data_IF_318614676512
#
_entry.id   IF_318614676512
#
_cell.length_a   1.000
_cell.length_b   1.000
_cell.length_c   1.000
_cell.angle_alpha   90.00
_cell.angle_beta   90.00
_cell.angle_gamma   90.00
#
_symmetry.space_group_name_H-M   'P 1'
#
loop_
_entity.id
_entity.type
_entity.pdbx_description
1 polymer ?
#
# COMPACT_ATOMS: atom_id res chain seq x y z
N UNK A 1 -28.18 -29.31 -0.97
CA UNK A 1 -27.18 -29.00 -1.71
C UNK A 1 -26.42 -30.21 -0.94
N UNK A 2 -26.45 -31.48 -1.87
CA UNK A 2 -25.99 -32.90 -0.93
C UNK A 2 -24.77 -32.13 -1.82
N UNK A 3 -23.69 -32.27 -0.07
CA UNK A 3 -22.05 -32.28 -0.68
C UNK A 3 -21.76 -33.96 -0.99
N UNK A 4 -20.63 -33.60 -2.24
CA UNK A 4 -19.93 -34.19 -2.83
C UNK A 4 -18.94 -35.37 -1.08
N UNK A 5 -19.22 -37.21 -1.17
CA UNK A 5 -18.05 -37.25 -0.82
C UNK A 5 -16.85 -36.77 -1.00
N UNK A 6 -16.21 -36.67 -2.26
CA UNK A 6 -15.03 -35.80 -2.29
C UNK A 6 -14.86 -34.25 -1.26
N UNK A 7 -15.77 -33.62 -1.37
CA UNK A 7 -15.84 -32.80 -0.50
C UNK A 7 -15.95 -32.67 0.58
N UNK A 8 -16.55 -33.72 1.83
CA UNK A 8 -16.51 -33.88 2.69
C UNK A 8 -15.11 -34.43 3.34
N UNK A 9 -14.60 -35.29 2.62
CA UNK A 9 -13.24 -36.02 2.52
C UNK A 9 -12.30 -34.27 2.82
N UNK A 10 -12.45 -33.88 2.06
CA UNK A 10 -11.39 -32.64 1.88
C UNK A 10 -11.44 -31.62 3.04
N UNK A 11 -13.14 -31.34 3.71
CA UNK A 11 -13.27 -30.38 4.46
C UNK A 11 -12.76 -31.07 5.96
N UNK A 12 -12.96 -32.55 5.83
CA UNK A 12 -12.64 -33.53 7.17
C UNK A 12 -10.71 -32.96 7.49
N UNK A 13 -9.92 -33.50 6.19
CA UNK A 13 -8.53 -33.86 6.35
C UNK A 13 -8.02 -31.74 6.87
N UNK A 14 -8.93 -30.68 6.22
CA UNK A 14 -8.62 -29.43 6.47
C UNK A 14 -8.62 -29.01 7.97
N UNK A 15 -9.98 -29.74 8.57
CA UNK A 15 -10.35 -29.32 9.77
C UNK A 15 -9.15 -29.97 10.92
N UNK A 16 -9.10 -31.41 10.54
CA UNK A 16 -7.59 -31.78 11.35
C UNK A 16 -6.68 -31.20 10.73
N UNK A 17 -5.78 -31.15 9.57
CA UNK A 17 -5.27 -30.34 9.91
C UNK A 17 -4.86 -29.01 10.18
N UNK A 18 -5.66 -28.70 10.60
CA UNK A 18 -6.07 -26.67 11.47
C UNK A 18 -5.85 -27.01 13.19
N UNK A 19 -6.03 -28.01 13.77
CA UNK A 19 -6.20 -28.24 15.30
C UNK A 19 -4.80 -28.62 15.47
N UNK A 20 -4.03 -27.75 16.86
CA UNK A 20 -2.67 -27.57 16.94
C UNK A 20 -2.14 -28.56 17.41
N UNK A 21 -1.27 -29.14 17.00
CA UNK A 21 0.16 -30.39 17.34
C UNK A 21 -0.21 -31.08 18.40
N UNK A 22 -0.09 -29.68 19.53
CA UNK A 22 -0.16 -29.96 20.98
C UNK A 22 -1.49 -31.26 21.72
N UNK A 23 -2.81 -31.11 20.33
CA UNK A 23 -4.31 -31.73 20.95
C UNK A 23 -3.90 -32.98 20.36
N UNK A 24 -3.22 -33.40 19.43
CA UNK A 24 -3.02 -34.62 19.04
C UNK A 24 -2.07 -35.31 19.93
N UNK A 25 -1.67 -34.93 20.61
CA UNK A 25 -0.18 -34.85 21.59
C UNK A 25 -0.95 -35.55 23.24
N UNK A 26 -2.42 -34.82 23.28
CA UNK A 26 -2.75 -34.81 24.72
C UNK A 26 -3.92 -36.18 24.26
N UNK A 27 -4.48 -36.36 23.17
CA UNK A 27 -5.11 -37.18 22.84
C UNK A 27 -4.14 -38.97 22.90
N UNK A 28 -3.09 -38.46 22.17
CA UNK A 28 -2.30 -39.65 21.85
C UNK A 28 -2.07 -40.26 23.87
N UNK A 29 -1.83 -39.13 24.37
CA UNK A 29 -1.65 -39.59 25.76
C UNK A 29 -2.67 -39.81 26.42
N UNK A 30 -3.73 -39.60 26.42
CA UNK A 30 -5.27 -39.81 27.05
C UNK A 30 -5.71 -41.44 26.38
N UNK A 31 -5.51 -41.44 25.56
CA UNK A 31 -5.56 -43.16 24.88
C UNK A 31 -4.63 -44.67 26.03
N UNK A 32 -3.48 -43.70 26.20
CA UNK A 32 -2.66 -44.92 27.23
C UNK A 32 -3.89 -45.20 28.38
N UNK A 33 -4.05 -44.55 29.08
CA UNK A 33 -4.58 -44.68 30.49
C UNK A 33 -6.31 -45.10 30.26
N UNK A 34 -6.50 -44.72 28.80
CA UNK A 34 -8.17 -45.59 28.25
C UNK A 34 -7.89 -46.73 27.97
N UNK A 35 -6.63 -47.52 27.29
CA UNK A 35 -6.91 -48.57 26.97
C UNK A 35 -6.29 -49.47 28.40
N UNK A 36 -5.69 -49.03 29.38
CA UNK A 36 -5.58 -49.41 30.41
C UNK A 36 -6.55 -50.14 30.81
N UNK A 37 -7.14 -48.81 30.63
CA UNK A 37 -9.05 -49.43 32.02
C UNK A 37 -9.58 -50.52 30.89
N UNK A 38 -9.39 -50.42 29.41
CA UNK A 38 -10.39 -51.57 28.88
C UNK A 38 -9.60 -52.92 28.98
N UNK A 39 -8.12 -52.77 28.44
CA UNK A 39 -7.58 -54.07 29.50
C UNK A 39 -8.19 -54.67 30.98
N UNK A 40 -8.14 -54.07 31.77
CA UNK A 40 -8.46 -54.38 33.35
C UNK A 40 -9.99 -54.93 33.62
N UNK A 41 -11.12 -54.36 32.28
CA UNK A 41 -12.15 -55.19 32.40
C UNK A 41 -12.45 -56.35 31.49
N UNK A 42 -10.95 -56.70 30.85
CA UNK A 42 -11.29 -57.68 30.22
C UNK A 42 -10.51 -59.38 31.03
N UNK A 43 -11.08 -60.32 31.28
CA UNK A 43 -10.59 -61.76 32.55
C UNK A 43 -9.06 -61.75 32.01
N UNK A 44 -8.58 -62.06 33.19
CA UNK A 44 -7.00 -62.40 33.20
C UNK A 44 -6.61 -63.54 31.92
N UNK A 45 -7.14 -64.60 31.76
CA UNK A 45 -6.95 -65.80 30.53
C UNK A 45 -7.37 -64.89 29.61
N UNK A 46 -7.88 -63.97 29.12
CA UNK A 46 -7.48 -63.63 27.57
C UNK A 46 -5.78 -62.81 27.19
N UNK A 47 -5.23 -63.15 28.70
CA UNK A 47 -3.57 -62.62 28.11
C UNK A 47 -2.92 -63.51 28.81
N UNK A 48 -1.55 -63.92 27.80
CA UNK A 48 -0.49 -64.70 28.46
C UNK A 48 0.34 -63.03 29.73
N UNK A 49 0.58 -63.44 31.01
CA UNK A 49 0.93 -62.42 31.66
C UNK A 49 2.32 -63.31 32.27
N UNK A 50 3.58 -62.51 32.49
CA UNK A 50 4.76 -63.19 32.52
C UNK A 50 4.57 -63.54 34.02
N UNK A 51 5.32 -64.93 34.87
CA UNK A 51 6.15 -65.02 35.75
C UNK A 51 5.73 -64.28 37.04
N UNK A 52 5.43 -63.87 38.23
CA UNK A 52 5.26 -62.76 38.73
C UNK A 52 4.82 -61.33 38.18
N UNK A 53 4.27 -61.52 37.51
CA UNK A 53 3.22 -60.03 36.61
C UNK A 53 2.05 -59.84 37.65
N UNK A 54 1.93 -58.78 37.87
CA UNK A 54 0.54 -57.88 38.17
C UNK A 54 0.04 -58.11 37.63
N UNK A 55 -1.86 -58.16 37.77
CA UNK A 55 -3.02 -57.52 36.81
C UNK A 55 -4.08 -56.12 37.42
N UNK A 56 -2.82 -55.61 37.96
CA UNK A 56 -3.09 -54.27 38.46
C UNK A 56 -3.09 -53.16 37.51
N UNK A 57 -4.18 -52.22 37.70
CA UNK A 57 -4.05 -51.09 36.38
C UNK A 57 -2.71 -50.67 36.32
N UNK A 58 -1.40 -50.84 36.97
CA UNK A 58 -0.14 -50.12 36.84
C UNK A 58 0.68 -50.87 35.46
N UNK A 59 0.03 -52.56 35.42
CA UNK A 59 0.65 -53.39 34.71
C UNK A 59 0.34 -53.05 33.55
N UNK A 60 -1.46 -52.73 33.20
CA UNK A 60 -2.39 -52.78 31.94
C UNK A 60 -1.78 -51.21 31.39
N UNK A 61 -1.55 -50.22 32.05
CA UNK A 61 -1.33 -49.33 31.80
C UNK A 61 -0.01 -49.55 30.97
N UNK A 62 1.41 -50.07 31.36
CA UNK A 62 2.46 -50.40 31.39
C UNK A 62 2.33 -51.14 29.52
N UNK A 63 1.59 -52.27 29.63
CA UNK A 63 1.24 -53.14 28.32
C UNK A 63 0.36 -52.03 27.50
N UNK A 64 -0.40 -51.28 27.51
CA UNK A 64 -0.59 -50.27 26.77
C UNK A 64 0.62 -49.03 26.35
N UNK A 65 0.87 -48.66 27.25
CA UNK A 65 2.07 -47.45 26.65
C UNK A 65 3.15 -48.58 25.55
N UNK A 66 3.49 -49.69 26.32
CA UNK A 66 4.40 -50.25 25.07
C UNK A 66 3.90 -50.63 23.66
N UNK A 67 2.40 -50.79 23.99
CA UNK A 67 1.42 -50.61 22.73
C UNK A 67 1.17 -50.38 21.99
N UNK A 68 0.79 -49.36 22.14
CA UNK A 68 0.51 -47.80 21.25
C UNK A 68 1.81 -46.79 20.91
N UNK A 69 2.77 -47.46 21.81
CA UNK A 69 4.04 -46.75 21.27
C UNK A 69 5.12 -47.93 20.37
N UNK A 70 4.47 -48.98 20.08
CA UNK A 70 4.75 -50.05 18.80
C UNK A 70 6.02 -50.62 19.61
N UNK A 71 6.53 -50.38 20.81
CA UNK A 71 7.51 -51.16 21.29
C UNK A 71 7.38 -52.49 21.34
N UNK A 72 6.27 -52.77 22.18
CA UNK A 72 5.80 -54.60 21.98
C UNK A 72 7.38 -55.42 22.77
N UNK A 73 7.48 -55.07 24.01
CA UNK A 73 8.28 -56.22 24.51
C UNK A 73 7.70 -57.13 24.50
N UNK A 74 6.82 -57.94 24.69
CA UNK A 74 6.09 -58.81 24.36
C UNK A 74 5.97 -59.85 25.90
N UNK A 75 6.00 -59.66 27.34
CA UNK A 75 5.98 -59.48 28.71
C UNK A 75 4.21 -60.22 28.69
N UNK A 76 3.23 -58.97 28.43
CA UNK A 76 2.25 -59.10 27.89
C UNK A 76 1.71 -59.51 26.67
N UNK A 77 1.26 -60.24 26.65
CA UNK A 77 0.60 -60.57 25.49
C UNK A 77 -0.96 -61.27 25.16
N UNK A 78 -1.94 -60.79 24.23
CA UNK A 78 -3.15 -60.58 23.89
C UNK A 78 -2.96 -62.42 23.38
N UNK A 79 -3.49 -63.71 24.42
CA UNK A 79 -3.60 -64.74 23.77
C UNK A 79 -4.77 -65.31 23.53
N UNK A 80 -6.11 -64.43 23.43
CA UNK A 80 -7.63 -64.85 22.73
C UNK A 80 -7.81 -63.46 22.24
N UNK A 81 -8.88 -64.27 21.47
CA UNK A 81 -9.68 -63.25 20.87
C UNK A 81 -10.21 -61.87 21.09
N UNK A 82 -10.74 -61.75 22.07
CA UNK A 82 -11.12 -60.32 22.47
C UNK A 82 -10.06 -59.61 23.02
N UNK A 83 -8.77 -60.08 23.60
CA UNK A 83 -7.67 -58.79 24.04
C UNK A 83 -6.87 -58.94 22.57
N UNK A 84 -6.80 -59.46 21.63
CA UNK A 84 -6.17 -59.42 20.15
C UNK A 84 -7.32 -58.25 19.66
N UNK A 85 -8.44 -57.82 19.95
CA UNK A 85 -9.51 -57.23 19.34
C UNK A 85 -8.92 -56.01 19.37
N UNK A 86 -8.99 -55.96 20.84
CA UNK A 86 -8.97 -54.61 21.57
C UNK A 86 -7.57 -54.02 21.24
N UNK A 87 -6.42 -54.82 21.37
CA UNK A 87 -4.71 -54.36 20.81
C UNK A 87 -4.94 -53.87 19.24
N UNK A 88 -5.72 -54.64 18.94
CA UNK A 88 -5.23 -54.02 17.57
C UNK A 88 -6.04 -52.44 16.99
N UNK A 89 -7.48 -52.36 17.94
CA UNK A 89 -7.78 -51.11 17.69
C UNK A 89 -6.52 -50.46 18.42
N UNK A 90 -6.36 -50.37 19.61
CA UNK A 90 -5.93 -49.32 20.45
C UNK A 90 -4.22 -48.95 19.25
N UNK A 91 -3.77 -50.10 18.51
CA UNK A 91 -2.50 -49.71 17.59
C UNK A 91 -3.19 -48.99 16.33
N UNK A 92 -4.20 -49.05 15.83
CA UNK A 92 -4.92 -48.42 14.88
C UNK A 92 -5.10 -46.92 15.32
N UNK A 93 -5.83 -46.53 16.84
CA UNK A 93 -5.92 -45.47 16.95
C UNK A 93 -4.72 -44.73 17.50
N UNK A 94 -3.02 -45.63 17.86
CA UNK A 94 -2.21 -44.99 18.46
C UNK A 94 -1.83 -44.48 17.08
N UNK A 95 -1.39 -45.11 15.55
CA UNK A 95 -0.97 -45.14 14.35
C UNK A 95 -1.24 -43.73 13.56
N UNK A 96 -3.14 -43.69 13.63
CA UNK A 96 -3.86 -42.74 13.20
C UNK A 96 -3.56 -41.26 14.03
N UNK A 97 -3.28 -41.22 15.25
CA UNK A 97 -3.45 -39.97 15.83
C UNK A 97 -1.71 -39.55 15.55
N UNK A 98 -0.84 -40.25 15.50
CA UNK A 98 0.48 -39.79 15.33
C UNK A 98 0.31 -39.44 13.81
N UNK A 99 -0.23 -39.93 12.95
CA UNK A 99 -0.53 -39.62 11.56
C UNK A 99 -0.88 -38.34 11.42
N UNK A 100 -2.02 -37.94 12.05
CA UNK A 100 -2.86 -36.99 12.26
C UNK A 100 -2.11 -35.44 12.68
N UNK A 101 -1.17 -36.23 14.10
CA UNK A 101 -0.08 -35.32 14.81
C UNK A 101 1.20 -34.59 13.43
N UNK A 102 1.51 -35.60 12.76
CA UNK A 102 2.65 -35.25 12.08
C UNK A 102 2.09 -34.50 10.89
N UNK A 103 0.76 -34.24 9.77
CA UNK A 103 0.41 -33.89 9.72
C UNK A 103 -0.23 -32.32 9.99
N UNK A 104 -0.45 -32.37 11.01
CA UNK A 104 -1.07 -30.76 11.82
C UNK A 104 0.80 -29.96 11.89
N UNK A 105 2.14 -30.58 11.89
CA UNK A 105 3.09 -30.22 12.15
C UNK A 105 3.40 -29.97 10.84
N UNK A 106 3.25 -30.55 9.76
CA UNK A 106 3.74 -30.39 8.79
C UNK A 106 2.78 -28.85 8.13
N UNK A 107 1.56 -28.87 8.37
CA UNK A 107 1.08 -27.91 7.31
C UNK A 107 0.92 -26.77 8.41
N UNK A 108 1.36 -26.21 10.15
CA UNK A 108 2.05 -25.16 10.25
C UNK A 108 3.29 -24.82 10.54
N UNK A 109 4.36 -25.47 9.88
CA UNK A 109 5.35 -25.18 9.43
C UNK A 109 5.09 -24.83 8.05
N UNK A 110 4.46 -24.69 6.82
CA UNK A 110 3.96 -24.22 5.38
C UNK A 110 3.21 -22.89 5.73
N UNK A 111 2.16 -22.65 6.63
CA UNK A 111 2.03 -21.05 7.59
C UNK A 111 3.05 -21.04 7.50
N UNK A 112 3.64 -20.59 8.43
CA UNK A 112 4.85 -20.12 8.92
C UNK A 112 5.63 -19.72 8.03
N UNK A 113 6.17 -20.33 6.92
CA UNK A 113 6.73 -19.97 6.00
C UNK A 113 6.22 -19.58 4.62
N UNK A 114 5.13 -19.65 4.72
CA UNK A 114 4.34 -18.62 4.07
C UNK A 114 4.15 -17.45 4.57
N UNK A 115 4.01 -17.23 5.28
CA UNK A 115 3.82 -15.28 6.30
C UNK A 115 4.99 -15.07 6.37
N UNK A 116 6.39 -15.98 6.24
CA UNK A 116 7.22 -15.06 6.52
C UNK A 116 8.26 -14.94 4.93
N UNK A 117 8.11 -16.14 4.35
CA UNK A 117 8.19 -15.50 2.24
C UNK A 117 7.12 -14.15 2.12
N UNK A 118 6.21 -14.12 2.29
CA UNK A 118 5.08 -12.95 2.54
C UNK A 118 5.51 -11.65 2.65
N UNK A 119 6.22 -11.48 4.03
CA UNK A 119 6.53 -10.80 4.80
C UNK A 119 7.88 -10.17 3.92
N UNK A 120 8.54 -10.96 3.94
CA UNK A 120 10.16 -11.01 2.69
C UNK A 120 10.07 -10.37 1.62
N UNK A 121 8.77 -10.54 0.67
CA UNK A 121 8.24 -10.55 -0.64
C UNK A 121 7.58 -8.79 -0.23
N UNK A 122 6.99 -8.64 0.44
CA UNK A 122 6.56 -7.39 0.91
C UNK A 122 7.83 -6.20 1.07
N UNK A 123 8.88 -6.50 2.11
CA UNK A 123 10.13 -5.81 2.13
C UNK A 123 10.70 -5.62 1.03
N UNK A 124 10.98 -6.56 -0.04
CA UNK A 124 11.55 -6.25 -1.71
C UNK A 124 10.52 -5.47 -2.07
N UNK A 125 9.47 -5.55 -2.23
CA UNK A 125 8.60 -4.79 -2.56
C UNK A 125 8.50 -3.54 -2.45
N UNK A 126 8.41 -3.03 -1.38
CA UNK A 126 8.86 -1.51 -0.85
C UNK A 126 10.20 -0.84 -1.30
N UNK A 127 11.32 -1.97 -0.44
CA UNK A 127 12.91 -1.72 -1.21
C UNK A 127 12.87 -1.21 -2.85
N UNK A 128 12.06 -2.07 -3.50
CA UNK A 128 12.09 -1.67 -5.30
C UNK A 128 11.31 -0.82 -5.95
N UNK A 129 10.11 -0.16 -4.92
CA UNK A 129 9.27 1.20 -5.12
C UNK A 129 10.26 1.92 -4.45
N UNK A 130 10.45 1.92 -3.43
CA UNK A 130 11.11 3.16 -3.14
C UNK A 130 12.54 3.75 -3.97
N UNK A 131 13.23 3.07 -4.38
CA UNK A 131 14.64 2.46 -4.98
C UNK A 131 13.63 3.37 -6.62
N UNK A 132 13.11 3.19 -7.04
CA UNK A 132 11.89 3.65 -8.28
C UNK A 132 11.54 5.26 -8.27
N UNK A 133 11.10 5.60 -6.70
CA UNK A 133 10.56 6.87 -6.57
C UNK A 133 11.81 8.00 -6.63
N UNK A 134 13.15 7.30 -5.72
CA UNK A 134 14.41 8.21 -5.37
C UNK A 134 14.81 8.52 -6.63
N UNK A 135 15.24 7.47 -8.05
CA UNK A 135 15.57 7.66 -9.26
C UNK A 135 14.48 8.66 -9.93
N UNK A 136 13.43 8.65 -9.78
CA UNK A 136 11.98 10.05 -10.21
C UNK A 136 12.08 11.16 -9.38
N UNK A 137 12.32 11.38 -8.06
CA UNK A 137 12.64 12.29 -7.26
C UNK A 137 12.90 13.55 -8.13
N UNK A 138 14.53 13.87 -8.73
CA UNK A 138 14.88 14.97 -9.34
C UNK A 138 14.10 15.72 -10.55
N UNK A 139 13.40 14.99 -11.49
CA UNK A 139 12.48 14.99 -12.42
C UNK A 139 11.51 15.95 -11.94
N UNK A 140 10.46 14.63 -11.00
CA UNK A 140 9.77 15.38 -10.37
C UNK A 140 9.74 17.24 -9.40
N UNK A 141 10.81 16.82 -8.79
CA UNK A 141 10.90 18.08 -8.30
C UNK A 141 11.47 19.29 -9.30
N UNK A 142 12.33 19.01 -10.07
CA UNK A 142 12.02 19.97 -11.76
C UNK A 142 10.92 20.50 -11.97
N UNK A 143 9.93 19.49 -12.30
CA UNK A 143 8.77 19.73 -12.96
C UNK A 143 7.78 20.77 -11.76
N UNK A 144 7.61 20.30 -10.90
CA UNK A 144 6.85 21.03 -9.87
C UNK A 144 7.52 22.96 -9.58
N UNK A 145 9.01 22.61 -9.37
CA UNK A 145 9.04 23.64 -8.94
C UNK A 145 8.81 24.89 -10.34
N UNK A 146 8.87 24.29 -11.27
CA UNK A 146 8.80 25.01 -12.81
C UNK A 146 7.36 24.90 -12.70
N UNK A 147 6.55 24.17 -12.72
CA UNK A 147 4.66 24.51 -12.04
C UNK A 147 5.03 26.04 -11.36
N UNK A 148 5.74 26.38 -10.07
CA UNK A 148 5.66 27.38 -8.84
C UNK A 148 6.11 28.58 -10.24
N UNK A 149 7.26 28.78 -10.52
CA UNK A 149 7.70 29.48 -10.76
C UNK A 149 6.58 30.36 -12.33
N UNK A 150 5.64 29.37 -12.63
CA UNK A 150 4.79 29.68 -13.81
C UNK A 150 3.61 30.55 -13.54
N UNK A 151 3.59 29.69 -12.04
CA UNK A 151 1.90 30.11 -10.71
C UNK A 151 3.14 31.69 -10.97
N UNK A 152 3.93 31.88 -10.22
CA UNK A 152 4.75 33.16 -10.18
C UNK A 152 4.45 34.34 -11.15
N UNK A 153 5.02 33.80 -12.25
CA UNK A 153 4.87 34.85 -13.61
C UNK A 153 3.54 34.92 -13.23
N UNK A 154 2.22 34.67 -13.47
CA UNK A 154 1.21 34.39 -13.89
C UNK A 154 0.32 35.57 -12.54
N UNK A 155 0.62 35.72 -11.61
CA UNK A 155 0.49 36.22 -9.87
C UNK A 155 1.50 37.10 -9.55
N UNK A 156 2.18 37.18 -10.52
CA UNK A 156 3.24 38.46 -10.27
C UNK A 156 2.71 40.09 -11.25
N UNK A 157 2.84 40.79 -11.00
CA UNK A 157 3.00 42.40 -12.07
C UNK A 157 3.94 42.33 -12.64
N UNK A 158 3.83 42.87 -13.63
CA UNK A 158 5.09 43.00 -15.03
C UNK A 158 5.94 43.60 -14.60
N UNK A 159 5.58 44.64 -13.64
CA UNK A 159 7.18 45.49 -13.22
C UNK A 159 7.66 45.21 -12.14
N UNK A 160 6.95 44.06 -11.67
CA UNK A 160 8.23 43.37 -10.22
C UNK A 160 8.64 41.58 -10.89
N UNK A 161 8.70 41.37 -12.00
CA UNK A 161 8.97 40.61 -12.64
C UNK A 161 10.66 40.69 -13.08
N UNK A 162 11.26 41.88 -13.64
CA UNK A 162 12.47 42.04 -13.19
C UNK A 162 13.59 41.89 -12.43
N UNK A 163 13.01 41.75 -11.38
CA UNK A 163 13.75 42.00 -10.02
C UNK A 163 14.24 40.62 -9.06
N UNK A 164 14.22 39.73 -10.19
CA UNK A 164 15.41 38.46 -9.59
C UNK A 164 14.84 37.57 -8.30
N UNK A 165 13.53 37.25 -7.79
CA UNK A 165 13.57 36.02 -6.86
C UNK A 165 12.12 35.14 -7.60
N UNK A 166 12.27 34.24 -8.00
CA UNK A 166 11.21 33.17 -8.56
C UNK A 166 10.50 32.85 -7.74
N UNK A 167 10.35 33.00 -6.30
CA UNK A 167 9.30 32.52 -5.42
C UNK A 167 7.66 32.85 -5.16
N UNK A 168 7.05 31.71 -5.61
CA UNK A 168 5.88 31.72 -5.36
C UNK A 168 5.41 32.55 -4.31
N UNK A 169 4.43 33.14 -4.52
CA UNK A 169 3.42 33.52 -2.91
C UNK A 169 2.35 33.33 -2.85
N UNK A 170 2.03 32.45 -2.22
CA UNK A 170 1.07 31.65 -2.44
C UNK A 170 -0.58 32.67 -1.87
N UNK A 171 0.19 33.89 -1.30
CA UNK A 171 -0.70 34.95 -0.25
C UNK A 171 -1.36 35.82 -2.32
N UNK A 172 -1.29 35.37 -3.33
CA UNK A 172 -1.04 36.33 -3.88
C UNK A 172 -2.84 37.16 -3.95
N UNK A 173 -3.32 37.92 -5.11
CA UNK A 173 -4.90 38.71 -4.80
C UNK A 173 -5.10 38.75 -5.81
N UNK A 174 -6.62 38.80 -6.61
CA UNK A 174 -7.07 38.76 -7.82
C UNK A 174 -6.35 39.77 -8.91
N UNK A 175 -5.93 40.75 -7.89
CA UNK A 175 -5.59 42.01 -8.75
C UNK A 175 -3.52 41.96 -9.28
N UNK A 176 -3.32 40.69 -8.65
CA UNK A 176 -1.88 40.41 -8.65
C UNK A 176 -1.50 39.83 -10.17
N UNK A 177 -3.27 38.93 -10.76
CA UNK A 177 -2.88 38.50 -12.38
C UNK A 177 -3.43 39.62 -13.10
N UNK A 178 -3.53 40.76 -13.34
CA UNK A 178 -3.42 41.95 -13.87
C UNK A 178 -2.79 42.11 -15.46
N UNK A 179 -1.34 41.12 -15.36
CA UNK A 179 -0.80 40.69 -16.30
C UNK A 179 -0.24 39.86 -16.93
N UNK A 180 -1.87 38.89 -16.94
CA UNK A 180 -1.36 37.36 -16.94
C UNK A 180 -1.10 37.14 -19.11
N UNK A 181 -1.66 38.04 -19.45
CA UNK A 181 -0.87 37.94 -20.82
C UNK A 181 0.15 38.27 -21.09
N UNK A 182 0.92 39.45 -20.40
CA UNK A 182 1.85 39.91 -20.65
C UNK A 182 3.38 38.51 -20.66
N UNK A 183 4.17 38.70 -21.26
CA UNK A 183 5.32 37.98 -21.40
C UNK A 183 5.91 37.56 -19.75
N UNK A 184 6.31 36.35 -19.62
CA UNK A 184 6.79 35.40 -18.26
C UNK A 184 8.19 35.87 -17.96
N UNK A 185 8.98 36.49 -18.78
CA UNK A 185 10.22 37.17 -18.32
C UNK A 185 10.90 35.56 -17.34
N UNK A 186 10.53 34.62 -17.80
CA UNK A 186 10.77 33.65 -17.04
C UNK A 186 11.99 32.56 -17.81
N UNK A 187 13.04 32.50 -17.51
CA UNK A 187 14.71 32.27 -18.19
C UNK A 187 14.53 31.07 -19.45
N UNK A 188 13.35 30.04 -18.90
CA UNK A 188 13.21 29.05 -19.76
C UNK A 188 12.04 29.51 -20.99
N UNK A 189 11.55 30.59 -21.01
CA UNK A 189 10.50 31.14 -21.96
C UNK A 189 11.13 32.32 -22.52
N UNK A 190 11.82 31.51 -24.10
CA UNK A 190 12.53 32.08 -25.01
C UNK A 190 11.55 32.60 -25.95
N UNK A 191 10.28 31.79 -26.01
CA UNK A 191 9.05 32.64 -27.02
C UNK A 191 7.89 34.11 -26.50
N UNK A 192 8.75 34.32 -25.61
CA UNK A 192 8.16 35.32 -24.62
C UNK A 192 6.72 35.34 -24.59
N UNK A 193 6.02 34.25 -25.00
CA UNK A 193 4.52 34.03 -24.93
C UNK A 193 4.16 34.21 -23.46
N UNK A 194 2.39 34.84 -23.75
CA UNK A 194 1.86 35.14 -22.31
C UNK A 194 1.65 33.67 -21.25
N UNK A 195 2.30 34.68 -19.39
CA UNK A 195 2.00 34.14 -18.87
C UNK A 195 1.39 32.75 -19.02
N UNK A 196 0.12 33.00 -18.94
CA UNK A 196 -1.11 32.46 -18.96
C UNK A 196 -0.69 30.91 -19.48
N UNK A 197 -0.54 31.04 -20.58
CA UNK A 197 -0.14 30.14 -21.91
C UNK A 197 0.84 28.92 -21.73
N UNK A 198 1.82 29.63 -20.98
CA UNK A 198 2.91 29.15 -20.56
C UNK A 198 2.89 27.97 -19.14
N UNK A 199 1.66 29.11 -18.34
CA UNK A 199 1.33 28.18 -17.19
C UNK A 199 0.64 26.63 -17.39
N UNK A 200 -0.76 27.00 -18.27
CA UNK A 200 -1.62 26.07 -18.56
C UNK A 200 -0.72 24.98 -19.82
N UNK A 201 0.28 25.15 -20.45
CA UNK A 201 1.18 24.14 -20.66
C UNK A 201 1.87 23.37 -19.84
N UNK A 202 2.57 24.10 -18.80
CA UNK A 202 3.42 23.43 -17.78
C UNK A 202 2.55 22.53 -17.10
N UNK A 203 1.32 23.12 -16.46
CA UNK A 203 0.12 22.03 -15.99
C UNK A 203 -0.42 20.63 -16.42
N UNK A 204 -0.47 21.23 -17.84
CA UNK A 204 -0.82 19.58 -18.44
C UNK A 204 0.37 18.96 -18.69
N UNK A 205 1.88 19.25 -18.64
CA UNK A 205 3.11 18.40 -18.94
C UNK A 205 3.30 17.71 -17.43
N UNK A 206 2.66 18.56 -16.51
CA UNK A 206 3.34 17.81 -14.69
C UNK A 206 2.05 17.02 -15.07
N UNK A 207 0.41 17.63 -14.92
CA UNK A 207 -0.15 16.39 -15.14
C UNK A 207 -0.11 15.24 -15.50
N UNK A 208 0.43 15.29 -17.12
CA UNK A 208 0.91 13.61 -17.79
C UNK A 208 1.94 13.25 -16.73
N UNK A 209 2.53 13.74 -16.63
CA UNK A 209 3.98 13.00 -15.96
C UNK A 209 3.47 12.70 -14.27
N UNK A 210 2.60 13.25 -13.51
CA UNK A 210 1.86 12.26 -12.14
C UNK A 210 1.32 11.58 -12.68
N UNK A 211 0.54 11.04 -13.98
CA UNK A 211 -0.44 10.35 -14.05
C UNK A 211 0.74 9.00 -14.38
N UNK A 212 1.72 9.24 -15.67
CA UNK A 212 2.44 8.17 -15.78
C UNK A 212 3.39 7.73 -14.53
N UNK A 213 3.77 8.40 -13.71
CA UNK A 213 4.42 8.19 -12.42
C UNK A 213 3.49 7.10 -11.70
N UNK A 214 2.21 7.19 -11.57
CA UNK A 214 1.06 6.56 -10.88
C UNK A 214 0.94 5.03 -11.42
N UNK A 215 1.16 4.98 -12.91
CA UNK A 215 1.34 3.51 -13.77
C UNK A 215 2.87 2.85 -13.47
N UNK A 216 3.66 3.70 -13.25
CA UNK A 216 5.31 3.28 -12.86
C UNK A 216 5.64 2.48 -11.85
N UNK A 217 5.00 3.51 -10.82
CA UNK A 217 5.80 3.01 -9.00
C UNK A 217 4.35 3.04 -8.43
N UNK A 218 4.22 2.00 -7.25
CA UNK A 218 3.31 1.35 -6.78
C UNK A 218 2.88 2.58 -5.41
N UNK A 219 2.30 3.63 -5.86
CA UNK A 219 2.02 4.37 -4.73
C UNK A 219 1.38 4.42 -3.32
N UNK A 220 0.62 3.25 -3.93
CA UNK A 220 -0.69 2.92 -2.51
C UNK A 220 0.75 2.37 -1.00
N UNK A 221 1.70 2.34 -1.28
CA UNK A 221 2.57 3.02 -0.18
C UNK A 221 2.92 4.12 0.64
N UNK A 222 2.87 4.76 -0.16
CA UNK A 222 2.55 6.04 0.17
C UNK A 222 1.45 7.04 -0.15
N UNK A 223 0.24 6.80 0.62
CA UNK A 223 -1.00 7.59 0.48
C UNK A 223 -1.28 8.88 -0.02
N UNK A 224 -0.38 9.53 0.77
CA UNK A 224 -0.47 10.98 0.84
C UNK A 224 0.13 11.63 -0.45
N UNK A 225 1.09 10.85 -0.96
CA UNK A 225 1.52 11.54 -2.76
C UNK A 225 0.67 10.70 -3.41
N UNK A 226 0.03 9.88 -3.35
CA UNK A 226 -1.10 9.45 -4.13
C UNK A 226 -2.26 10.13 -4.41
N UNK A 227 -2.93 10.80 -3.45
CA UNK A 227 -3.25 11.63 -3.19
C UNK A 227 -3.47 13.00 -3.49
N UNK A 228 -2.04 13.47 -3.09
CA UNK A 228 -1.86 14.53 -4.20
C UNK A 228 -1.34 14.60 -4.94
N UNK A 229 -1.18 13.38 -5.73
CA UNK A 229 -1.15 13.43 -7.12
C UNK A 229 -2.31 13.15 -7.91
N UNK A 230 -3.03 12.85 -7.35
CA UNK A 230 -4.37 12.45 -8.04
C UNK A 230 -5.27 13.56 -7.82
N UNK A 231 -5.11 14.69 -6.61
CA UNK A 231 -5.56 16.14 -6.75
C UNK A 231 -5.33 17.02 -7.60
N UNK A 232 -3.68 17.12 -7.44
CA UNK A 232 -3.19 17.68 -8.87
C UNK A 232 -3.69 17.62 -10.44
N UNK A 233 -3.71 15.91 -10.86
CA UNK A 233 -4.37 15.84 -12.15
C UNK A 233 -5.75 16.11 -12.51
N UNK A 234 -7.02 16.11 -11.28
CA UNK A 234 -8.02 16.37 -11.23
C UNK A 234 -8.15 17.95 -11.53
N UNK A 235 -7.36 18.83 -10.22
CA UNK A 235 -7.28 20.44 -11.15
C UNK A 235 -7.34 20.41 -12.03
N UNK A 236 -5.95 20.03 -13.09
CA UNK A 236 -6.33 20.26 -14.00
C UNK A 236 -6.95 19.81 -15.59
N UNK A 237 -7.82 18.58 -14.70
CA UNK A 237 -8.68 17.88 -15.62
C UNK A 237 -10.13 18.20 -15.69
N UNK A 238 -10.24 18.99 -14.82
CA UNK A 238 -11.52 19.75 -13.90
C UNK A 238 -11.55 21.43 -14.69
N UNK A 239 -10.61 21.86 -14.99
CA UNK A 239 -9.97 23.22 -15.26
C UNK A 239 -10.80 23.52 -16.88
N UNK A 240 -11.99 23.92 -16.70
CA UNK A 240 -12.61 24.33 -18.27
C UNK A 240 -12.39 25.17 -19.41
N UNK A 241 -12.09 26.19 -18.58
CA UNK A 241 -11.56 27.41 -19.05
C UNK A 241 -10.39 27.62 -19.96
N UNK A 242 -9.87 26.71 -19.81
CA UNK A 242 -8.40 27.03 -20.77
C UNK A 242 -8.43 27.26 -22.51
N UNK A 243 -9.65 26.71 -22.81
CA UNK A 243 -9.61 27.08 -24.68
C UNK A 243 -10.29 28.60 -24.09
N UNK A 244 -11.32 29.19 -23.55
CA UNK A 244 -11.92 30.15 -23.11
C UNK A 244 -10.65 31.44 -22.85
N UNK A 245 -9.61 31.04 -21.51
CA UNK A 245 -8.54 31.64 -21.80
C UNK A 245 -7.70 32.19 -22.92
N UNK A 246 -7.34 31.03 -23.83
CA UNK A 246 -6.51 31.35 -25.44
C UNK A 246 -7.07 32.47 -25.90
N UNK A 247 -8.72 32.69 -25.88
CA UNK A 247 -9.50 33.23 -27.06
C UNK A 247 -9.92 34.81 -26.14
N UNK A 248 -9.55 34.98 -25.26
CA UNK A 248 -10.18 35.54 -24.41
C UNK A 248 -9.59 37.14 -24.64
N UNK A 249 -8.83 37.81 -25.37
CA UNK A 249 -7.99 39.10 -25.97
C UNK A 249 -9.03 39.02 -27.22
N UNK A 250 -9.02 38.05 -28.03
CA UNK A 250 -9.89 38.06 -28.86
C UNK A 250 -11.42 38.41 -28.90
N UNK A 251 -11.43 37.49 -27.95
CA UNK A 251 -13.39 37.86 -27.76
C UNK A 251 -13.45 39.12 -27.59
N UNK A 252 -12.82 39.84 -26.70
CA UNK A 252 -12.74 41.35 -25.76
C UNK A 252 -13.04 41.85 -26.88
N UNK A 253 -11.85 42.15 -27.73
CA UNK A 253 -11.55 42.72 -28.73
C UNK A 253 -12.56 43.01 -29.56
N UNK A 254 -13.12 41.73 -30.16
CA UNK A 254 -13.83 41.81 -31.15
C UNK A 254 -15.69 42.26 -30.34
N UNK A 255 -15.34 41.86 -29.75
CA UNK A 255 -16.76 42.39 -28.84
C UNK A 255 -17.29 44.14 -28.33
N UNK A 256 -16.13 44.45 -28.65
CA UNK A 256 -15.79 45.80 -28.31
C UNK A 256 -15.19 46.84 -29.10
N UNK A 257 -15.11 46.08 -30.47
CA UNK A 257 -14.35 46.55 -31.32
C UNK A 257 -12.86 47.70 -31.02
N UNK A 258 -11.94 47.05 -30.19
CA UNK A 258 -11.13 47.72 -29.90
C UNK A 258 -9.88 46.82 -30.11
N UNK A 259 -8.34 47.12 -30.19
CA UNK A 259 -7.42 46.10 -30.74
C UNK A 259 -6.96 45.84 -29.69
N UNK A 260 -6.20 44.26 -29.66
CA UNK A 260 -5.82 43.48 -29.13
C UNK A 260 -5.31 44.28 -27.52
N UNK A 261 -4.52 45.08 -28.01
CA UNK A 261 -3.57 45.80 -27.00
C UNK A 261 -4.42 46.45 -26.07
N UNK A 262 -5.52 46.74 -26.62
CA UNK A 262 -6.48 47.71 -25.85
C UNK A 262 -7.29 47.15 -25.38
N UNK A 263 -7.87 45.75 -25.51
CA UNK A 263 -8.03 44.83 -24.73
C UNK A 263 -7.49 44.03 -23.54
N UNK A 264 -6.42 43.97 -23.52
CA UNK A 264 -5.71 43.51 -22.60
C UNK A 264 -4.82 44.73 -21.82
N UNK A 265 -5.10 45.66 -21.84
CA UNK A 265 -5.17 47.04 -20.93
C UNK A 265 -6.48 46.93 -20.11
N UNK A 266 -7.52 46.68 -20.73
CA UNK A 266 -9.00 46.74 -20.50
C UNK A 266 -9.45 45.76 -19.01
N UNK A 267 -9.03 44.31 -19.40
CA UNK A 267 -8.55 43.53 -18.53
C UNK A 267 -7.94 43.62 -17.70
N UNK A 268 -6.80 44.09 -17.82
CA UNK A 268 -5.80 44.91 -16.52
C UNK A 268 -6.71 45.57 -15.46
N UNK A 269 -7.27 46.52 -16.50
CA UNK A 269 -8.10 48.00 -15.60
C UNK A 269 -9.30 46.89 -14.81
N UNK A 270 -9.99 45.95 -15.59
CA UNK A 270 -11.09 45.16 -14.60
C UNK A 270 -10.38 44.58 -13.53
N UNK A 271 -9.66 43.80 -13.88
CA UNK A 271 -8.89 42.60 -12.55
C UNK A 271 -8.60 43.96 -11.70
N UNK A 272 -8.08 45.01 -11.73
CA UNK A 272 -7.66 46.10 -10.33
C UNK A 272 -8.59 46.95 -10.36
N UNK A 273 -10.00 46.74 -10.54
CA UNK A 273 -11.21 47.10 -10.22
C UNK A 273 -11.90 46.26 -9.32
N UNK A 274 -11.90 45.42 -9.75
CA UNK A 274 -12.90 44.02 -9.01
C UNK A 274 -11.74 43.11 -8.28
N UNK A 275 -11.13 44.02 -6.96
CA UNK A 275 -10.24 43.52 -6.24
C UNK A 275 -10.21 41.72 -5.75
N UNK A 276 -11.24 41.14 -5.80
CA UNK A 276 -12.32 40.12 -5.15
C UNK A 276 -12.18 39.52 -6.54
N UNK A 277 -12.23 37.61 -6.35
CA UNK A 277 -13.23 36.72 -7.14
C UNK A 277 -14.69 36.81 -7.01
N UNK A 278 -14.87 37.05 -6.04
CA UNK A 278 -16.47 37.13 -5.65
C UNK A 278 -16.98 38.36 -6.90
N UNK A 279 -16.53 39.55 -6.45
CA UNK A 279 -16.90 40.53 -7.39
C UNK A 279 -16.32 40.46 -9.00
N UNK A 280 -15.81 39.98 -9.43
CA UNK A 280 -15.18 39.41 -10.69
C UNK A 280 -16.48 38.29 -11.57
N UNK A 281 -16.88 37.64 -10.01
CA UNK A 281 -17.53 36.31 -11.32
C UNK A 281 -19.33 36.79 -12.01
N UNK A 282 -19.66 38.10 -11.63
CA UNK A 282 -20.62 38.63 -11.98
C UNK A 282 -19.97 39.19 -13.17
N UNK A 283 -19.11 39.15 -13.92
CA UNK A 283 -18.37 39.44 -15.18
C UNK A 283 -18.82 38.68 -16.34
N UNK A 284 -19.01 38.31 -16.97
CA UNK A 284 -18.90 36.81 -17.93
C UNK A 284 -17.42 36.97 -18.81
N UNK A 285 -16.80 38.11 -19.22
CA UNK A 285 -15.93 38.45 -19.65
C UNK A 285 -14.15 37.66 -18.55
N UNK A 286 -15.01 37.39 -17.19
CA UNK A 286 -14.19 37.61 -16.49
C UNK A 286 -13.73 36.23 -15.63
N UNK A 287 -14.72 35.40 -15.88
CA UNK A 287 -15.00 34.39 -15.18
C UNK A 287 -13.53 33.03 -15.35
N UNK A 288 -13.70 33.11 -16.48
CA UNK A 288 -12.03 32.58 -17.03
C UNK A 288 -10.75 32.60 -15.73
N UNK A 289 -10.63 34.05 -15.94
CA UNK A 289 -9.93 34.23 -14.85
C UNK A 289 -9.62 34.14 -13.50
N UNK A 290 -10.97 33.93 -12.91
CA UNK A 290 -12.06 33.74 -11.52
C UNK A 290 -11.18 32.45 -11.40
N UNK A 291 -12.10 31.68 -13.04
CA UNK A 291 -11.50 30.07 -12.84
C UNK A 291 -9.98 29.31 -12.42
N UNK A 292 -9.03 30.49 -13.39
CA UNK A 292 -7.64 30.32 -13.49
C UNK A 292 -7.32 30.81 -11.74
N UNK A 293 -7.90 32.04 -11.20
CA UNK A 293 -7.40 31.83 -9.69
C UNK A 293 -7.57 31.17 -8.96
N UNK A 294 -9.03 30.08 -8.84
CA UNK A 294 -8.66 29.22 -8.09
C UNK A 294 -7.79 28.33 -8.01
N UNK A 295 -8.03 28.05 -9.64
CA UNK A 295 -7.02 26.50 -9.98
C UNK A 295 -5.67 27.26 -9.64
N UNK A 296 -4.97 28.09 -9.86
CA UNK A 296 -3.53 28.36 -9.12
C UNK A 296 -3.53 28.30 -7.78
N UNK A 297 -4.47 28.34 -7.11
CA UNK A 297 -4.31 28.05 -5.68
C UNK A 297 -4.22 26.72 -5.11
N UNK A 298 -5.34 26.02 -5.47
CA UNK A 298 -5.19 24.83 -5.30
C UNK A 298 -4.20 23.82 -5.75
N UNK A 299 -3.76 24.04 -6.49
CA UNK A 299 -2.75 23.60 -7.97
C UNK A 299 -1.16 23.63 -7.07
N UNK A 300 -1.06 24.99 -7.07
CA UNK A 300 0.35 25.38 -6.04
C UNK A 300 0.06 24.60 -4.77
N UNK A 301 -1.01 24.94 -3.58
CA UNK A 301 -1.20 23.75 -2.54
C UNK A 301 -0.42 22.29 -3.16
N UNK A 302 -0.97 21.72 -3.59
CA UNK A 302 -1.08 20.26 -4.05
C UNK A 302 0.77 20.41 -4.20
N UNK A 303 0.98 21.20 -5.31
CA UNK A 303 2.54 21.14 -5.88
C UNK A 303 3.38 21.45 -4.69
N UNK A 304 3.27 22.22 -3.78
CA UNK A 304 3.91 22.32 -2.41
C UNK A 304 3.95 21.17 -1.49
N UNK A 305 3.14 20.52 -1.51
CA UNK A 305 2.76 19.20 -0.64
C UNK A 305 3.34 18.28 -1.13
N UNK A 306 3.49 18.06 -2.39
CA UNK A 306 4.25 16.95 -3.08
C UNK A 306 6.05 17.33 -3.01
N UNK A 307 6.14 18.52 -3.43
CA UNK A 307 8.04 19.12 -3.43
C UNK A 307 8.20 18.59 -1.47
N UNK A 308 7.06 19.38 -0.26
CA UNK A 308 7.63 18.58 0.72
C UNK A 308 7.67 16.84 1.02
N UNK A 309 6.89 16.33 0.56
CA UNK A 309 7.20 14.98 0.54
C UNK A 309 8.10 14.76 0.35
N UNK A 310 8.60 14.91 -0.99
CA UNK A 310 9.68 14.58 -1.51
C UNK A 310 10.89 14.85 -1.08
N UNK A 311 11.04 16.17 -0.93
CA UNK A 311 12.40 16.48 -0.25
C UNK A 311 12.57 15.26 1.72
N UNK A 312 11.72 15.38 2.12
CA UNK A 312 11.56 14.33 3.82
C UNK A 312 11.09 13.01 3.15
N UNK A 313 11.45 12.77 2.07
CA UNK A 313 11.33 11.45 1.56
C UNK A 313 12.71 10.98 1.34
N UNK A 314 13.48 11.49 0.64
CA UNK A 314 15.19 11.71 -0.10
C UNK A 314 15.98 12.01 1.43
N UNK A 315 15.46 12.74 2.17
CA UNK A 315 16.09 13.16 3.18
C UNK A 315 16.48 11.49 4.22
N UNK A 316 15.36 11.26 4.49
CA UNK A 316 15.18 9.62 5.46
C UNK A 316 15.57 8.87 4.96
N UNK A 317 15.59 8.55 4.02
CA UNK A 317 16.53 7.54 2.84
C UNK A 317 18.09 7.40 2.89
N UNK A 318 18.80 8.88 3.03
CA UNK A 318 20.02 9.23 2.85
C UNK A 318 20.39 9.17 4.02
N UNK A 319 20.04 9.44 5.60
CA UNK A 319 19.98 9.04 6.88
C UNK A 319 20.52 7.59 6.87
N UNK A 320 19.28 7.13 6.98
CA UNK A 320 19.32 5.43 6.58
C UNK A 320 20.47 4.84 6.17
N UNK A 321 20.88 5.10 4.65
CA UNK A 321 22.24 4.68 3.94
C UNK A 321 23.32 4.95 4.72
N UNK A 322 23.48 6.15 5.35
CA UNK A 322 24.49 6.58 6.15
C UNK A 322 24.85 5.67 7.57
N UNK A 323 23.54 5.65 8.24
CA UNK A 323 23.24 5.26 9.25
C UNK A 323 24.13 3.55 9.06
N UNK A 324 23.03 3.07 7.84
CA UNK A 324 23.70 1.61 7.81
C UNK A 324 25.34 1.40 7.24
N UNK A 325 25.83 2.13 6.72
CA UNK A 325 27.45 2.33 5.81
C UNK A 325 28.15 2.36 7.41
N UNK A 326 27.66 3.52 8.42
CA UNK A 326 28.68 3.28 9.71
C UNK A 326 28.40 2.14 10.72
N UNK A 327 27.61 1.22 10.50
CA UNK A 327 27.44 -0.28 11.43
C UNK A 327 27.94 -1.10 10.43
N UNK A 328 28.20 -1.31 8.95
CA UNK A 328 28.45 -2.13 8.48
C UNK A 328 30.58 -1.39 8.04
N UNK A 329 30.72 -0.41 8.97
CA UNK A 329 32.16 0.04 9.33
C UNK A 329 32.60 -0.12 10.55
N UNK A 330 31.83 -0.37 11.43
CA UNK A 330 32.02 -0.49 12.76
C UNK A 330 32.32 -2.11 13.10
N UNK A 331 31.66 -2.92 12.41
CA UNK A 331 31.23 -4.35 12.41
C UNK A 331 32.59 -5.15 11.65
N UNK A 332 33.34 -4.26 10.54
CA UNK A 332 34.31 -5.05 10.03
C UNK A 332 35.87 -4.44 10.22
#
# INVERSE_FOLDING_TARGET
MKMSFSDRSRHFFHVVSNVRPLVWICIYLALMPLFAFFYQLLPDWQFRIPDGGGTTYGSWLYYSIVTITTLGFGDYTPAHGGAQALTAIEVMCGMLTIGFFLNAVGSMKSEIDVISEKEKQRRVHEALESDKLLKNIPVLLHKMNLFLAWCWAVTTPADKRKTNILEFNANFTFSDMRDLFKPSYLPVDYAHRPAVEGLLQCAGHVSLNLDSLQQRIDLTLWEQLLEDCFAFVSNVQLFSSSDNLHHLLDMVSHKQGISIDDAEHKLAQAMTTYSTPEQAEDEPFLRPVVELYHFIKDSSEVATRVILFLNNFSANHSATKEAKTLLDASQA
#
